data_IF_402089467951
#
_entry.id   IF_402089467951
#
_cell.length_a   1.000
_cell.length_b   1.000
_cell.length_c   1.000
_cell.angle_alpha   90.00
_cell.angle_beta   90.00
_cell.angle_gamma   90.00
#
_symmetry.space_group_name_H-M   'P 1'
#
loop_
_entity.id
_entity.type
_entity.pdbx_description
1 polymer ?
#
# COMPACT_ATOMS: atom_id res chain seq x y z
N UNK A 1 40.62 2.94 -7.49
CA UNK A 1 40.85 3.47 -6.07
C UNK A 1 39.36 2.81 -5.61
N UNK A 2 39.54 2.46 -4.30
CA UNK A 2 38.48 1.89 -3.37
C UNK A 2 37.80 2.48 -2.78
N UNK A 3 36.20 2.04 -3.47
CA UNK A 3 35.13 2.50 -3.05
C UNK A 3 34.10 1.40 -2.29
N UNK A 4 34.23 0.04 -1.65
CA UNK A 4 33.41 -0.55 -1.51
C UNK A 4 33.62 -0.89 0.17
N UNK A 5 34.45 -0.26 0.38
CA UNK A 5 35.07 -0.52 1.81
C UNK A 5 34.13 -0.04 3.33
N UNK A 6 32.97 0.76 2.59
CA UNK A 6 32.24 1.65 4.13
C UNK A 6 30.82 1.05 4.21
N UNK A 7 30.32 0.47 3.16
CA UNK A 7 28.82 -0.63 4.03
C UNK A 7 28.82 -1.86 4.12
N UNK A 8 29.74 -2.47 4.42
CA UNK A 8 30.05 -3.32 5.53
C UNK A 8 30.48 -3.37 6.96
N UNK A 9 29.21 -3.42 7.84
CA UNK A 9 29.68 -3.19 8.89
C UNK A 9 30.24 -4.44 9.53
N UNK A 10 32.00 -4.02 9.30
CA UNK A 10 32.43 -5.54 9.76
C UNK A 10 32.39 -5.60 11.39
N UNK A 11 31.55 -6.69 11.69
CA UNK A 11 31.55 -7.26 12.79
C UNK A 11 32.91 -7.26 13.43
N UNK A 12 32.84 -6.96 15.15
CA UNK A 12 34.46 -7.56 15.56
C UNK A 12 34.29 -8.68 16.48
N UNK A 13 35.49 -9.24 16.13
CA UNK A 13 35.80 -10.67 16.42
C UNK A 13 34.98 -10.87 17.56
N UNK A 14 34.76 -10.61 19.16
CA UNK A 14 34.02 -10.72 19.84
C UNK A 14 32.03 -10.90 19.46
N UNK A 15 32.09 -9.75 18.63
CA UNK A 15 30.42 -9.73 18.25
C UNK A 15 30.43 -11.15 17.37
N UNK A 16 31.54 -11.38 16.81
CA UNK A 16 31.16 -12.86 15.84
C UNK A 16 31.34 -14.10 17.24
N UNK A 17 31.81 -14.40 18.03
CA UNK A 17 32.08 -15.54 18.52
C UNK A 17 30.69 -15.68 19.58
N UNK A 18 30.02 -14.49 20.26
CA UNK A 18 28.69 -14.60 20.80
C UNK A 18 27.64 -14.26 19.63
N UNK A 19 27.32 -14.60 18.71
CA UNK A 19 26.62 -14.79 17.64
C UNK A 19 26.24 -16.13 17.26
N UNK A 20 25.49 -16.60 17.45
CA UNK A 20 24.91 -18.51 17.31
C UNK A 20 24.55 -17.83 15.65
N UNK A 21 25.66 -18.72 14.84
CA UNK A 21 25.47 -18.74 13.58
C UNK A 21 24.23 -19.63 13.01
N UNK A 22 23.53 -20.16 13.82
CA UNK A 22 22.26 -20.87 13.39
C UNK A 22 20.86 -19.78 13.27
N UNK A 23 20.48 -19.93 12.14
CA UNK A 23 19.64 -19.02 11.78
C UNK A 23 19.95 -18.58 10.24
N UNK A 24 18.57 -18.10 9.55
CA UNK A 24 18.16 -18.20 7.97
C UNK A 24 19.22 -16.57 7.74
N UNK A 25 19.95 -16.78 6.50
CA UNK A 25 20.53 -15.51 6.47
C UNK A 25 20.40 -15.60 4.72
N UNK A 26 20.17 -13.78 4.69
CA UNK A 26 19.45 -13.42 3.09
C UNK A 26 21.33 -13.58 2.87
N UNK A 27 21.44 -13.73 1.89
CA UNK A 27 22.32 -13.69 0.72
C UNK A 27 22.06 -12.90 -0.76
N UNK A 28 22.76 -11.48 -0.64
CA UNK A 28 22.41 -10.79 -2.04
C UNK A 28 23.65 -10.31 -2.51
N UNK A 29 23.68 -11.34 -4.07
CA UNK A 29 24.75 -10.95 -5.08
C UNK A 29 24.30 -11.21 -6.20
N UNK A 30 25.00 -11.00 -7.21
CA UNK A 30 24.78 -11.22 -8.57
C UNK A 30 26.09 -12.13 -9.21
N UNK A 31 27.02 -12.87 -8.30
CA UNK A 31 27.60 -13.61 -8.82
C UNK A 31 27.92 -14.34 -7.69
N UNK A 32 26.99 -15.41 -6.72
CA UNK A 32 26.65 -16.00 -5.80
C UNK A 32 26.90 -17.30 -6.89
N UNK A 33 27.83 -18.28 -6.50
CA UNK A 33 27.78 -20.10 -6.52
C UNK A 33 27.48 -19.88 -5.89
N UNK A 34 25.99 -20.90 -5.29
CA UNK A 34 25.38 -21.72 -4.62
C UNK A 34 26.31 -22.66 -3.92
N UNK A 35 26.98 -23.55 -4.82
CA UNK A 35 27.78 -24.78 -4.63
C UNK A 35 29.16 -24.60 -3.76
N UNK A 36 29.46 -23.19 -3.97
CA UNK A 36 31.42 -23.41 -3.31
C UNK A 36 30.62 -22.51 -2.04
N UNK A 37 29.73 -21.36 -1.83
CA UNK A 37 29.42 -21.76 -0.53
C UNK A 37 29.11 -22.77 0.44
N UNK A 38 28.23 -23.63 -0.44
CA UNK A 38 27.88 -25.37 0.44
C UNK A 38 29.45 -25.66 0.94
N UNK A 39 29.96 -25.87 0.23
CA UNK A 39 30.95 -26.58 0.38
C UNK A 39 32.19 -25.80 1.22
N UNK A 40 32.09 -24.65 0.98
CA UNK A 40 32.68 -23.97 2.17
C UNK A 40 32.49 -23.50 3.74
N UNK A 41 31.29 -23.89 3.76
CA UNK A 41 30.66 -23.66 4.96
C UNK A 41 30.87 -25.14 5.76
N UNK A 42 30.61 -25.82 4.74
CA UNK A 42 30.17 -27.34 4.62
C UNK A 42 31.55 -28.15 5.66
N UNK A 43 33.05 -27.69 4.95
CA UNK A 43 34.12 -27.42 5.41
C UNK A 43 34.25 -27.23 6.67
N UNK A 44 33.62 -26.24 7.30
CA UNK A 44 33.79 -25.72 8.70
C UNK A 44 32.71 -26.51 9.52
N UNK A 45 32.42 -27.77 9.14
CA UNK A 45 31.22 -28.11 9.82
C UNK A 45 29.93 -28.00 9.95
N UNK A 46 28.98 -27.14 9.56
CA UNK A 46 27.99 -26.58 9.18
C UNK A 46 27.18 -26.97 8.39
N UNK A 47 25.83 -27.55 8.49
CA UNK A 47 24.93 -27.65 7.42
C UNK A 47 24.18 -26.89 7.10
N UNK A 48 24.19 -26.80 5.85
CA UNK A 48 23.68 -25.59 5.11
C UNK A 48 22.53 -25.81 3.83
N UNK A 49 21.40 -25.51 3.84
CA UNK A 49 20.43 -25.40 2.91
C UNK A 49 20.08 -24.08 2.17
N UNK A 50 20.41 -24.27 0.50
CA UNK A 50 20.03 -23.08 -0.02
C UNK A 50 18.68 -23.38 -0.39
N UNK A 51 17.87 -22.19 0.28
CA UNK A 51 16.12 -22.00 -0.15
C UNK A 51 16.49 -20.80 -1.24
N UNK A 52 15.96 -21.01 -2.60
CA UNK A 52 16.07 -19.76 -3.49
C UNK A 52 14.44 -18.93 -3.02
N UNK A 53 14.76 -17.62 -2.15
CA UNK A 53 13.50 -16.99 -1.93
C UNK A 53 12.86 -16.04 -3.23
N UNK A 54 11.77 -16.68 -3.27
CA UNK A 54 10.43 -15.94 -3.80
C UNK A 54 10.74 -14.28 -3.51
N UNK A 55 11.01 -13.13 -3.85
CA UNK A 55 11.25 -11.88 -3.99
C UNK A 55 9.95 -11.39 -3.46
N UNK A 56 9.03 -12.09 -3.96
CA UNK A 56 7.28 -11.55 -3.86
C UNK A 56 6.92 -12.05 -1.82
N UNK A 57 7.16 -13.62 -1.94
CA UNK A 57 7.12 -14.21 -0.80
C UNK A 57 7.47 -13.32 0.52
N UNK A 58 8.31 -13.05 0.04
CA UNK A 58 8.96 -11.58 1.04
C UNK A 58 8.91 -10.73 1.34
N UNK A 59 7.93 -10.49 0.22
CA UNK A 59 7.43 -8.81 0.37
C UNK A 59 5.82 -9.39 0.62
N UNK A 60 5.22 -10.31 0.72
CA UNK A 60 3.83 -10.50 1.24
C UNK A 60 4.21 -10.60 2.71
N UNK A 61 5.82 -11.30 3.00
CA UNK A 61 6.07 -11.92 4.54
C UNK A 61 6.03 -10.33 5.32
N UNK A 62 7.04 -9.67 4.64
CA UNK A 62 7.07 -8.52 4.91
C UNK A 62 6.21 -7.48 5.49
N UNK A 63 5.01 -7.46 4.31
CA UNK A 63 3.72 -6.54 4.58
C UNK A 63 2.91 -7.20 5.57
N UNK A 64 3.27 -8.57 5.86
CA UNK A 64 2.56 -9.36 6.80
C UNK A 64 2.95 -8.89 8.33
N UNK A 65 4.28 -9.46 8.96
CA UNK A 65 4.89 -8.64 10.11
C UNK A 65 5.01 -7.44 9.99
N UNK A 66 4.66 -6.29 9.09
CA UNK A 66 4.26 -4.93 9.55
C UNK A 66 3.00 -4.88 9.67
N UNK A 67 2.18 -5.16 9.76
CA UNK A 67 0.52 -5.62 9.98
C UNK A 67 -0.03 -4.84 9.12
N UNK A 68 0.90 -4.57 7.80
CA UNK A 68 -0.11 -3.51 6.88
C UNK A 68 -1.29 -3.90 5.91
N UNK A 69 -1.19 -5.46 5.83
CA UNK A 69 -2.38 -5.94 5.06
C UNK A 69 -3.62 -5.48 5.65
N UNK A 70 -3.77 -5.00 6.54
CA UNK A 70 -5.48 -4.97 7.26
C UNK A 70 -5.58 -3.06 6.45
N UNK A 71 -4.69 -2.14 6.76
CA UNK A 71 -5.04 -1.05 6.30
C UNK A 71 -5.34 -1.07 4.98
N UNK A 72 -4.62 -1.82 4.18
CA UNK A 72 -4.58 -1.86 2.82
C UNK A 72 -6.04 -1.87 2.23
N UNK A 73 -6.47 -3.31 3.01
CA UNK A 73 -7.89 -3.82 2.10
C UNK A 73 -8.84 -2.91 2.70
N UNK A 74 -8.57 -2.59 4.15
CA UNK A 74 -9.93 -1.51 4.51
C UNK A 74 -9.33 0.12 3.27
N UNK A 75 -8.23 0.74 3.09
CA UNK A 75 -8.63 1.36 1.93
C UNK A 75 -8.86 1.19 0.96
N UNK A 76 -8.30 -0.01 -0.21
CA UNK A 76 -8.98 -0.19 -1.21
C UNK A 76 -11.01 -0.42 -1.13
N UNK A 77 -11.54 -0.94 0.47
CA UNK A 77 -12.54 -1.01 0.34
C UNK A 77 -13.17 0.55 0.21
N UNK A 78 -12.42 0.95 1.27
CA UNK A 78 -13.61 2.49 1.18
C UNK A 78 -13.35 3.46 -0.28
N UNK A 79 -12.20 3.33 -0.94
CA UNK A 79 -12.49 3.98 -2.83
C UNK A 79 -13.76 3.21 -3.27
N UNK A 80 -13.51 1.34 -2.95
CA UNK A 80 -14.95 0.93 -3.36
C UNK A 80 -16.63 1.81 -3.22
N UNK A 81 -16.32 1.64 -1.98
CA UNK A 81 -17.25 2.15 -1.41
C UNK A 81 -17.29 3.76 -1.41
N UNK A 82 -17.18 4.36 -1.87
CA UNK A 82 -16.52 5.75 -2.19
C UNK A 82 -17.19 5.71 -3.91
N UNK A 83 -16.74 5.35 -5.22
CA UNK A 83 -17.12 4.82 -6.52
C UNK A 83 -18.50 4.40 -6.38
N UNK A 84 -19.09 3.32 -5.61
CA UNK A 84 -20.16 3.35 -5.50
C UNK A 84 -21.05 4.16 -5.16
N UNK A 85 -20.70 5.03 -3.85
CA UNK A 85 -21.78 6.44 -3.79
C UNK A 85 -21.57 7.15 -4.72
N UNK A 86 -20.48 8.18 -5.07
CA UNK A 86 -20.36 9.29 -6.25
C UNK A 86 -21.41 8.50 -7.41
N UNK A 87 -21.22 7.16 -7.88
CA UNK A 87 -21.68 6.83 -8.51
C UNK A 87 -23.57 6.80 -9.10
N UNK A 88 -24.21 6.12 -7.50
CA UNK A 88 -25.09 6.03 -7.22
C UNK A 88 -25.80 7.44 -6.99
N UNK A 89 -25.46 8.67 -6.33
CA UNK A 89 -25.67 10.06 -6.55
C UNK A 89 -25.97 10.85 -8.02
N UNK A 90 -24.80 10.15 -8.53
CA UNK A 90 -24.45 10.86 -10.19
C UNK A 90 -25.82 10.47 -10.92
N UNK A 91 -26.41 9.28 -10.63
CA UNK A 91 -26.96 8.24 -11.35
C UNK A 91 -28.04 8.77 -12.36
N UNK A 92 -28.99 9.98 -11.67
CA UNK A 92 -29.76 10.59 -12.78
C UNK A 92 -29.68 10.91 -13.83
N UNK A 93 -28.14 11.88 -13.45
CA UNK A 93 -27.56 12.76 -14.83
C UNK A 93 -26.85 11.83 -15.69
N UNK A 94 -26.29 10.27 -15.33
CA UNK A 94 -26.07 9.65 -16.51
C UNK A 94 -27.48 8.70 -17.03
N UNK A 95 -29.02 8.64 -16.08
CA UNK A 95 -29.91 8.14 -16.82
C UNK A 95 -29.87 8.81 -18.36
N UNK A 96 -29.86 10.65 -17.64
CA UNK A 96 -30.46 11.60 -18.76
C UNK A 96 -29.39 11.76 -19.37
N UNK A 97 -27.90 11.85 -19.78
CA UNK A 97 -27.40 11.70 -20.89
C UNK A 97 -27.34 10.36 -21.65
N UNK A 98 -27.75 8.96 -21.34
CA UNK A 98 -27.75 8.30 -21.80
C UNK A 98 -29.27 8.26 -22.91
N UNK A 99 -30.49 8.63 -22.24
CA UNK A 99 -31.14 9.19 -23.10
C UNK A 99 -31.25 9.95 -24.14
N UNK A 100 -30.56 11.39 -23.95
CA UNK A 100 -29.78 12.10 -25.12
C UNK A 100 -28.72 11.43 -25.99
N UNK A 101 -28.50 10.16 -26.31
CA UNK A 101 -28.08 9.20 -27.08
C UNK A 101 -26.07 9.62 -26.66
N UNK A 102 -25.63 9.45 -25.17
CA UNK A 102 -24.42 9.67 -25.19
C UNK A 102 -23.89 8.34 -25.18
N UNK A 103 -22.75 7.89 -25.61
CA UNK A 103 -21.92 6.48 -25.51
C UNK A 103 -21.62 6.34 -24.11
N UNK A 104 -21.00 5.29 -24.27
CA UNK A 104 -21.00 4.39 -22.62
C UNK A 104 -19.69 5.47 -22.27
N UNK A 105 -18.35 5.21 -23.45
CA UNK A 105 -17.00 6.54 -23.27
C UNK A 105 -16.86 7.76 -23.01
N UNK A 106 -17.79 8.05 -23.39
CA UNK A 106 -18.54 9.45 -23.22
C UNK A 106 -18.65 10.25 -22.12
N UNK A 107 -19.88 9.13 -21.57
CA UNK A 107 -20.07 9.35 -20.38
C UNK A 107 -19.40 9.15 -19.28
N UNK A 108 -18.30 8.22 -19.20
CA UNK A 108 -17.65 7.69 -18.62
C UNK A 108 -16.12 8.80 -18.74
N UNK A 109 -15.99 9.12 -19.67
CA UNK A 109 -14.82 10.40 -19.83
C UNK A 109 -15.42 12.09 -19.70
N UNK A 110 -16.71 11.91 -19.59
CA UNK A 110 -17.10 13.58 -19.55
C UNK A 110 -16.67 13.60 -17.92
N UNK A 111 -16.07 14.57 -17.83
CA UNK A 111 -15.75 15.63 -16.57
C UNK A 111 -14.71 14.67 -15.44
N UNK A 112 -13.89 13.91 -16.48
CA UNK A 112 -12.84 12.97 -15.48
C UNK A 112 -11.73 13.65 -15.67
N UNK A 113 -11.49 14.66 -17.13
CA UNK A 113 -10.44 15.73 -16.75
C UNK A 113 -10.50 16.12 -15.76
N UNK A 114 -11.12 17.15 -14.98
CA UNK A 114 -10.91 17.40 -13.30
C UNK A 114 -10.81 16.47 -12.40
N UNK A 115 -10.97 15.45 -12.60
CA UNK A 115 -10.66 14.22 -11.63
C UNK A 115 -9.21 13.71 -11.46
N UNK A 116 -9.06 13.26 -12.99
CA UNK A 116 -7.30 13.34 -12.90
C UNK A 116 -6.50 14.47 -12.61
N UNK A 117 -7.16 16.01 -12.84
CA UNK A 117 -5.80 16.92 -12.44
C UNK A 117 -6.18 16.99 -11.03
N UNK A 118 -7.10 16.46 -10.18
CA UNK A 118 -7.24 16.77 -8.78
C UNK A 118 -6.13 15.45 -8.31
N UNK A 119 -6.27 14.22 -9.17
CA UNK A 119 -5.42 12.69 -8.60
C UNK A 119 -4.22 13.71 -8.69
N UNK A 120 -3.61 14.07 -9.50
CA UNK A 120 -1.80 14.59 -10.49
C UNK A 120 -2.17 15.56 -9.15
N UNK A 121 -2.37 16.07 -9.02
CA UNK A 121 -2.09 17.63 -7.77
C UNK A 121 -2.00 16.45 -6.18
N UNK A 122 -2.52 15.86 -5.95
CA UNK A 122 -2.64 14.96 -4.95
C UNK A 122 -1.62 14.11 -4.69
N UNK A 123 -0.94 13.29 -6.10
CA UNK A 123 0.10 12.64 -6.07
C UNK A 123 1.19 13.36 -5.56
N UNK A 124 1.11 14.56 -6.33
CA UNK A 124 2.10 15.77 -6.03
C UNK A 124 2.81 16.50 -5.14
N UNK A 125 1.42 16.36 -4.11
CA UNK A 125 1.52 16.97 -3.02
C UNK A 125 2.32 15.79 -1.84
N UNK A 126 1.82 14.34 -2.14
CA UNK A 126 2.42 13.11 -1.27
C UNK A 126 4.08 12.73 -1.19
N UNK A 127 4.01 13.05 -2.55
CA UNK A 127 5.56 12.93 -2.66
C UNK A 127 6.25 14.87 -2.21
N UNK A 128 5.89 16.11 -2.18
CA UNK A 128 6.38 16.80 -1.24
C UNK A 128 6.60 16.50 0.21
N UNK A 129 5.46 16.54 0.46
CA UNK A 129 5.42 16.01 2.03
C UNK A 129 6.16 14.97 2.28
N UNK A 130 6.19 14.21 1.83
CA UNK A 130 7.26 12.73 1.92
C UNK A 130 8.98 13.28 2.03
N UNK A 131 9.21 14.37 1.14
CA UNK A 131 10.54 14.70 0.77
C UNK A 131 10.79 15.37 1.83
N UNK A 132 10.00 16.25 2.39
CA UNK A 132 9.97 16.98 3.55
C UNK A 132 10.14 16.54 5.10
N UNK A 133 9.54 15.23 5.22
CA UNK A 133 9.71 14.38 6.14
C UNK A 133 11.00 13.97 6.48
N UNK A 134 11.94 13.12 5.27
CA UNK A 134 12.94 12.51 5.51
C UNK A 134 14.24 13.58 5.08
N UNK A 135 14.01 14.59 5.09
CA UNK A 135 14.84 15.88 4.90
C UNK A 135 14.73 16.56 6.67
N UNK A 136 13.79 15.99 7.62
CA UNK A 136 13.40 16.69 8.24
C UNK A 136 13.67 15.20 9.34
N UNK A 137 13.92 14.17 9.38
CA UNK A 137 13.86 12.83 9.73
C UNK A 137 15.43 12.43 10.03
N UNK A 138 16.39 12.98 9.32
CA UNK A 138 18.21 12.92 9.21
C UNK A 138 18.00 11.60 8.85
N UNK A 139 17.24 10.29 8.12
CA UNK A 139 17.66 9.08 7.74
C UNK A 139 18.76 9.08 7.10
N UNK A 140 19.69 7.78 6.95
CA UNK A 140 20.65 7.78 6.63
C UNK A 140 20.16 6.86 4.88
N UNK A 141 19.17 6.83 4.64
CA UNK A 141 18.51 6.04 3.52
C UNK A 141 19.04 7.26 2.87
N UNK A 142 19.60 6.88 1.20
CA UNK A 142 19.74 8.05 -0.08
C UNK A 142 18.10 8.32 -0.51
N UNK A 143 17.77 9.15 -0.27
CA UNK A 143 17.01 9.89 -0.61
C UNK A 143 16.41 9.62 -1.69
N UNK A 144 16.90 9.53 -3.26
CA UNK A 144 16.49 9.14 -4.07
C UNK A 144 16.21 8.05 -4.50
N UNK A 145 16.95 6.56 -3.62
CA UNK A 145 16.00 5.05 -3.67
C UNK A 145 14.98 5.13 -2.67
N UNK A 146 14.49 5.89 -1.71
CA UNK A 146 13.24 6.37 -0.90
C UNK A 146 12.58 6.82 -2.51
N UNK A 147 12.54 7.88 -2.95
CA UNK A 147 11.59 8.57 -3.98
C UNK A 147 11.42 7.64 -4.96
N UNK A 148 12.41 6.90 -5.49
CA UNK A 148 12.31 5.58 -6.15
C UNK A 148 11.17 4.43 -6.25
N UNK A 149 11.14 4.46 -5.26
CA UNK A 149 10.36 3.44 -3.93
C UNK A 149 8.98 3.91 -3.56
N UNK A 150 8.84 4.86 -3.40
CA UNK A 150 7.42 5.67 -3.23
C UNK A 150 6.87 5.77 -4.35
N UNK A 151 7.45 6.51 -5.85
CA UNK A 151 6.62 6.34 -6.75
C UNK A 151 6.23 5.40 -7.83
N UNK A 152 7.24 4.12 -7.35
CA UNK A 152 6.25 2.74 -8.02
C UNK A 152 5.34 2.32 -7.05
N UNK A 153 5.47 2.51 -5.27
CA UNK A 153 4.38 2.24 -4.87
C UNK A 153 2.77 3.12 -5.15
N UNK A 154 3.00 4.59 -5.54
CA UNK A 154 2.21 5.13 -5.84
C UNK A 154 1.80 4.71 -7.50
N UNK A 155 2.36 4.48 -8.40
CA UNK A 155 2.03 4.02 -9.59
C UNK A 155 1.12 2.61 -9.84
N UNK A 156 1.46 1.71 -8.61
CA UNK A 156 0.68 0.86 -8.50
C UNK A 156 -0.58 0.74 -7.86
N UNK A 157 -0.89 1.76 -6.78
CA UNK A 157 -1.86 2.11 -6.25
C UNK A 157 -2.96 3.30 -7.19
N UNK A 158 -2.55 3.69 -7.96
CA UNK A 158 -3.08 4.51 -8.85
C UNK A 158 -3.94 3.41 -9.84
N UNK A 159 -2.85 2.68 -10.26
CA UNK A 159 -3.53 1.34 -10.93
C UNK A 159 -4.88 0.77 -10.51
N UNK A 160 -4.70 0.41 -9.30
CA UNK A 160 -5.25 -0.42 -8.47
C UNK A 160 -6.69 0.38 -8.51
N UNK A 161 -6.55 1.79 -8.50
CA UNK A 161 -8.46 2.43 -8.17
C UNK A 161 -8.71 2.92 -9.43
N UNK A 162 -7.60 3.05 -10.65
CA UNK A 162 -8.32 3.08 -12.04
C UNK A 162 -8.84 2.08 -12.59
N UNK A 163 -8.58 0.51 -11.95
CA UNK A 163 -9.09 -0.95 -11.94
C UNK A 163 -10.45 -0.75 -11.04
N UNK A 164 -10.89 0.03 -9.88
CA UNK A 164 -11.78 0.28 -9.28
C UNK A 164 -12.76 1.38 -9.75
N UNK A 165 -12.16 2.25 -10.34
CA UNK A 165 -13.04 3.23 -11.07
C UNK A 165 -13.79 2.87 -12.09
N UNK A 166 -13.07 2.16 -13.12
CA UNK A 166 -14.07 1.27 -14.23
C UNK A 166 -15.10 0.29 -14.24
N UNK A 167 -14.43 -0.70 -12.35
CA UNK A 167 -15.48 -1.60 -12.32
C UNK A 167 -16.18 -0.80 -11.80
N UNK A 168 -16.11 0.35 -11.44
CA UNK A 168 -17.69 1.18 -10.80
C UNK A 168 -18.78 1.31 -12.02
N UNK A 169 -18.34 2.34 -12.89
CA UNK A 169 -18.83 1.99 -14.17
C UNK A 169 -19.57 0.84 -14.97
N UNK A 170 -18.91 0.23 -14.66
CA UNK A 170 -19.38 -1.72 -14.78
C UNK A 170 -20.60 -1.63 -14.24
N UNK A 171 -20.58 -1.86 -13.13
CA UNK A 171 -21.71 -1.88 -12.17
C UNK A 171 -22.97 -1.00 -12.41
N UNK A 172 -23.08 0.14 -12.72
CA UNK A 172 -23.91 1.12 -12.94
C UNK A 172 -24.38 0.85 -14.42
N UNK A 173 -23.71 -0.21 -15.09
CA UNK A 173 -24.29 0.29 -16.58
C UNK A 173 -25.45 -1.22 -16.39
N UNK A 174 -25.09 -1.98 -15.96
CA UNK A 174 -25.91 -3.22 -16.18
C UNK A 174 -27.46 -3.37 -15.42
N UNK A 175 -27.83 -1.38 -14.53
CA UNK A 175 -28.67 -1.22 -14.21
C UNK A 175 -29.95 -1.04 -15.21
N UNK A 176 -30.98 -1.47 -15.38
CA UNK A 176 -31.84 -0.96 -16.25
C UNK A 176 -32.28 0.64 -16.42
N UNK A 177 -31.88 1.62 -17.23
CA UNK A 177 -32.33 2.78 -17.33
C UNK A 177 -33.60 3.37 -17.52
N UNK A 178 -34.64 2.80 -17.72
CA UNK A 178 -35.65 2.48 -18.04
C UNK A 178 -36.86 2.97 -17.10
N UNK A 179 -36.91 1.89 -16.03
CA UNK A 179 -37.27 1.96 -14.64
C UNK A 179 -36.91 2.94 -13.89
N UNK A 180 -36.31 3.62 -13.91
CA UNK A 180 -35.49 4.37 -12.77
C UNK A 180 -36.14 6.06 -13.43
N UNK A 181 -35.73 6.29 -14.86
CA UNK A 181 -36.33 7.76 -15.21
C UNK A 181 -38.07 7.91 -14.53
N UNK A 182 -38.51 6.44 -14.87
CA UNK A 182 -39.98 6.72 -14.25
C UNK A 182 -40.60 6.44 -12.32
N UNK A 183 -39.02 7.04 -11.85
CA UNK A 183 -39.43 6.99 -10.48
C UNK A 183 -39.59 6.11 -9.52
N UNK A 184 -39.75 4.70 -10.35
CA UNK A 184 -40.29 3.61 -9.45
C UNK A 184 -38.84 3.26 -8.20
N UNK A 185 -39.77 2.08 -6.87
CA UNK A 185 -38.86 1.93 -6.32
C UNK A 185 -37.15 1.55 -6.80
N UNK A 186 -36.69 1.65 -7.78
CA UNK A 186 -34.93 1.86 -8.00
C UNK A 186 -34.28 3.13 -7.71
N UNK A 187 -34.92 4.21 -7.59
CA UNK A 187 -34.12 5.40 -6.79
C UNK A 187 -33.88 5.59 -5.74
N UNK A 188 -35.15 5.07 -5.13
CA UNK A 188 -35.20 4.78 -3.28
C UNK A 188 -33.85 3.83 -2.87
N UNK A 189 -33.77 2.59 -3.54
CA UNK A 189 -32.86 1.41 -3.41
C UNK A 189 -31.89 2.33 -3.31
N UNK A 190 -31.13 3.10 -4.55
CA UNK A 190 -29.81 3.74 -4.86
C UNK A 190 -29.47 4.65 -3.53
N UNK A 191 -30.56 5.64 -3.47
CA UNK A 191 -30.48 6.62 -2.26
C UNK A 191 -30.21 5.75 -0.57
N UNK A 192 -30.37 4.59 -0.70
CA UNK A 192 -30.98 3.82 0.61
C UNK A 192 -29.30 3.10 0.83
N UNK A 193 -28.78 2.48 -0.58
CA UNK A 193 -27.51 2.21 -0.65
C UNK A 193 -26.27 3.09 -0.75
N UNK A 194 -26.36 4.33 -0.93
CA UNK A 194 -25.55 5.12 -0.78
C UNK A 194 -25.62 5.48 0.46
N UNK A 195 -26.81 5.76 1.52
CA UNK A 195 -26.71 5.86 3.13
C UNK A 195 -25.39 4.88 3.58
N UNK A 196 -26.19 3.38 3.15
CA UNK A 196 -25.37 2.38 3.75
C UNK A 196 -23.88 2.42 3.51
N UNK A 197 -23.46 2.82 2.48
CA UNK A 197 -22.04 3.02 2.06
C UNK A 197 -21.00 4.32 2.73
N UNK A 198 -21.85 5.30 2.91
CA UNK A 198 -21.63 6.36 3.95
C UNK A 198 -21.55 5.79 5.45
N UNK A 199 -22.35 4.92 5.96
CA UNK A 199 -22.53 4.17 7.05
C UNK A 199 -20.89 3.17 7.32
N UNK A 200 -20.94 2.69 6.15
CA UNK A 200 -20.19 1.91 6.16
C UNK A 200 -18.57 2.78 5.76
N UNK A 201 -18.51 3.46 5.35
CA UNK A 201 -17.07 4.28 5.13
C UNK A 201 -16.96 4.64 6.53
N UNK A 202 -17.89 5.40 7.36
CA UNK A 202 -17.31 5.93 8.68
C UNK A 202 -17.01 4.98 10.03
N UNK A 203 -17.61 3.89 9.47
CA UNK A 203 -17.30 2.15 10.23
C UNK A 203 -15.56 1.75 9.94
N UNK A 204 -15.17 1.94 8.79
CA UNK A 204 -13.88 1.48 8.41
C UNK A 204 -12.67 2.59 8.77
N UNK A 205 -13.54 3.95 8.15
CA UNK A 205 -12.66 4.98 9.17
C UNK A 205 -12.06 5.01 10.50
N UNK A 206 -12.82 4.62 11.72
CA UNK A 206 -13.05 4.55 12.81
C UNK A 206 -12.64 3.59 13.17
N UNK A 207 -12.38 2.38 12.65
CA UNK A 207 -11.89 0.82 12.49
C UNK A 207 -10.19 1.29 12.78
N UNK A 208 -9.90 1.56 11.16
CA UNK A 208 -8.65 2.35 10.84
C UNK A 208 -7.75 3.24 11.89
N UNK A 209 -8.43 4.20 12.84
CA UNK A 209 -8.33 5.19 13.55
C UNK A 209 -7.68 4.72 14.79
N UNK A 210 -8.69 3.45 15.12
CA UNK A 210 -8.10 3.00 15.90
C UNK A 210 -7.16 1.61 16.32
N UNK A 211 -6.76 1.29 14.87
CA UNK A 211 -5.96 0.37 14.80
C UNK A 211 -4.53 1.24 14.98
N UNK A 212 -4.68 2.36 14.61
CA UNK A 212 -3.51 3.45 14.17
C UNK A 212 -3.10 3.61 15.44
N UNK A 213 -4.05 4.00 16.58
CA UNK A 213 -3.95 4.38 18.06
C UNK A 213 -3.36 3.10 18.82
N UNK A 214 -3.92 2.33 18.56
CA UNK A 214 -2.95 1.22 19.11
C UNK A 214 -1.68 0.44 18.78
N UNK A 215 -1.48 0.96 17.47
CA UNK A 215 0.17 0.84 17.06
C UNK A 215 1.21 1.46 17.40
N UNK A 216 0.58 3.13 17.24
CA UNK A 216 1.30 4.27 18.18
C UNK A 216 1.56 4.25 19.62
N UNK A 217 0.19 3.38 20.72
CA UNK A 217 0.35 3.09 22.21
C UNK A 217 2.01 1.71 22.28
N UNK A 218 1.52 0.69 20.98
CA UNK A 218 2.87 -0.36 20.97
C UNK A 218 4.47 0.15 20.84
N UNK A 219 4.41 1.22 20.01
CA UNK A 219 5.52 1.93 19.85
C UNK A 219 5.85 3.10 20.68
N UNK A 220 5.17 3.57 21.54
CA UNK A 220 5.51 4.38 22.65
C UNK A 220 5.67 3.70 23.88
N UNK A 221 5.07 2.35 24.01
CA UNK A 221 5.85 1.18 25.04
C UNK A 221 7.14 0.99 24.61
N UNK A 222 7.42 0.25 23.62
CA UNK A 222 8.74 -0.10 23.27
C UNK A 222 9.60 1.34 23.21
N UNK A 223 9.08 2.61 23.21
CA UNK A 223 10.17 3.84 22.96
C UNK A 223 10.22 3.77 25.12
N UNK A 224 9.41 3.72 25.40
CA UNK A 224 9.65 4.05 27.17
C UNK A 224 10.77 2.71 27.58
N UNK A 225 10.25 1.29 27.24
CA UNK A 225 11.49 0.19 27.56
C UNK A 225 12.78 0.39 27.14
N UNK A 226 12.99 0.96 25.76
CA UNK A 226 14.21 1.23 25.49
C UNK A 226 14.89 2.34 25.95
N UNK A 227 14.46 3.10 26.54
CA UNK A 227 14.99 4.30 27.75
C UNK A 227 15.07 4.15 28.72
N UNK A 228 14.09 2.57 29.44
CA UNK A 228 14.56 2.02 30.74
C UNK A 228 16.07 1.11 30.21
N UNK A 229 15.82 0.64 29.24
CA UNK A 229 16.98 -0.34 29.24
C UNK A 229 18.27 0.51 29.06
N UNK A 230 18.27 1.69 28.20
CA UNK A 230 19.71 2.62 28.65
C UNK A 230 20.16 3.26 29.88
N UNK A 231 18.85 3.32 30.43
CA UNK A 231 18.87 3.82 32.27
C UNK A 231 20.05 3.01 33.13
N UNK A 232 19.79 2.01 32.52
CA UNK A 232 20.18 0.54 33.33
C UNK A 232 21.80 0.09 32.90
N UNK A 233 22.40 0.77 32.24
CA UNK A 233 23.35 0.41 31.29
C UNK A 233 24.43 1.71 31.47
#
# INVERSE_FOLDING_TARGET
YNDWKESASFLTSNQLVNKEIKGKYFVIGNHFYEERLVNALQKQGVTVEIEKINRTYLFIELINENQLLIPLIFLITLYLLYFIYDRGHNFKLYAVQRLHGFSFLQIMLHRSWHRFAYWIIMNISIMVINTIIIFLSQWAITISTFLFRLAILLIIFNGLILILWVISYILLFSINVVPILKGKKSHKILIFLGSIAKFLMILTLSFLLAQNLNSYEKLKNIQQSEKFWKSLN
#
